data_IF_475636352182
#
_entry.id   IF_475636352182
#
_cell.length_a   1.000
_cell.length_b   1.000
_cell.length_c   1.000
_cell.angle_alpha   90.00
_cell.angle_beta   90.00
_cell.angle_gamma   90.00
#
_symmetry.space_group_name_H-M   'P 1'
#
loop_
_entity.id
_entity.type
_entity.pdbx_description
1 polymer ?
#
# COMPACT_ATOMS: atom_id res chain seq x y z
N UNK A 1 27.35 -0.97 0.17
CA UNK A 1 26.62 -0.82 1.82
C UNK A 1 25.23 -0.38 0.67
N UNK A 2 24.94 -0.64 -0.19
CA UNK A 2 23.86 0.18 -1.06
C UNK A 2 22.21 -0.66 -1.07
N UNK A 3 22.26 -1.94 -0.69
CA UNK A 3 21.14 -2.44 -1.17
C UNK A 3 19.77 -2.33 0.10
N UNK A 4 20.19 -1.62 1.38
CA UNK A 4 19.61 -1.54 2.47
C UNK A 4 19.03 0.45 2.27
N UNK A 5 19.30 1.02 1.59
CA UNK A 5 18.72 2.46 1.37
C UNK A 5 17.90 2.20 0.36
N UNK A 6 17.72 1.14 -0.48
CA UNK A 6 16.88 1.05 -1.79
C UNK A 6 15.61 0.36 -1.05
N UNK A 7 16.56 -0.76 0.07
CA UNK A 7 14.87 -1.24 -0.12
C UNK A 7 13.79 -0.33 1.38
N UNK A 8 14.69 0.29 2.06
CA UNK A 8 14.00 1.18 2.86
C UNK A 8 13.25 2.41 2.61
N UNK A 9 13.74 3.25 1.44
CA UNK A 9 13.13 3.68 0.05
C UNK A 9 11.65 3.57 -0.15
N UNK A 10 12.12 2.38 -0.84
CA UNK A 10 10.92 1.21 -1.46
C UNK A 10 9.92 0.77 -0.29
N UNK A 11 10.16 0.83 0.50
CA UNK A 11 9.13 0.81 1.70
C UNK A 11 8.02 1.91 2.50
N UNK A 12 9.04 3.06 2.62
CA UNK A 12 8.84 4.69 2.74
C UNK A 12 7.65 5.06 1.63
N UNK A 13 8.17 5.02 0.54
CA UNK A 13 7.56 4.98 -1.12
C UNK A 13 5.72 4.16 -0.51
N UNK A 14 5.89 3.12 -0.53
CA UNK A 14 4.45 2.01 -0.58
C UNK A 14 3.94 2.28 0.73
N UNK A 15 4.28 2.40 1.76
CA UNK A 15 3.85 3.17 2.54
C UNK A 15 3.30 4.47 2.54
N UNK A 16 3.55 5.97 2.08
CA UNK A 16 2.92 6.93 1.74
C UNK A 16 2.13 6.59 1.31
N UNK A 17 1.95 5.92 -0.50
CA UNK A 17 1.41 5.54 -0.95
C UNK A 17 -0.33 4.66 -0.95
N UNK A 18 0.17 4.10 0.43
CA UNK A 18 -0.95 3.15 0.72
C UNK A 18 -1.86 3.72 1.72
N UNK A 19 -1.28 4.79 2.65
CA UNK A 19 -1.71 5.87 3.30
C UNK A 19 -2.47 6.87 2.47
N UNK A 20 -1.81 7.22 1.32
CA UNK A 20 -2.88 8.18 0.62
C UNK A 20 -4.12 7.36 -0.40
N UNK A 21 -3.75 6.34 -0.78
CA UNK A 21 -5.28 5.26 -0.90
C UNK A 21 -6.37 4.88 0.06
N UNK A 22 -6.07 5.08 1.60
CA UNK A 22 -6.77 4.99 2.45
C UNK A 22 -7.65 6.15 2.79
N UNK A 23 -6.84 7.25 2.40
CA UNK A 23 -7.39 8.09 2.79
C UNK A 23 -8.44 8.62 1.71
N UNK A 24 -8.08 8.41 0.38
CA UNK A 24 -8.90 8.82 -1.05
C UNK A 24 -9.95 7.26 -0.59
N UNK A 25 -9.95 6.39 -0.08
CA UNK A 25 -11.20 4.95 -0.07
C UNK A 25 -11.85 5.24 1.19
N UNK A 26 -11.69 6.11 2.10
CA UNK A 26 -12.17 6.66 3.04
C UNK A 26 -13.42 7.62 3.19
N UNK A 27 -13.09 8.95 1.81
CA UNK A 27 -13.62 9.75 1.70
C UNK A 27 -14.93 9.23 0.71
N UNK A 28 -14.68 8.07 0.05
CA UNK A 28 -15.54 7.85 -1.30
C UNK A 28 -16.41 6.78 -0.16
N UNK A 29 -15.79 6.16 1.15
CA UNK A 29 -16.92 5.42 1.62
C UNK A 29 -17.89 6.43 2.53
N UNK A 30 -17.09 6.99 2.92
CA UNK A 30 -18.39 7.98 3.69
C UNK A 30 -19.20 8.78 3.22
N UNK A 31 -19.46 9.48 1.30
CA UNK A 31 -20.56 9.52 0.99
C UNK A 31 -21.99 8.62 1.24
N UNK A 32 -23.04 8.67 0.99
CA UNK A 32 -23.92 8.25 1.74
C UNK A 32 -24.79 7.22 0.37
N UNK A 33 -24.43 7.41 -0.94
CA UNK A 33 -24.51 7.09 -2.76
C UNK A 33 -23.58 7.64 -3.24
N UNK A 34 -22.88 6.09 -4.31
CA UNK A 34 -21.64 6.37 -4.54
C UNK A 34 -22.52 6.23 -6.00
N UNK A 35 -21.61 6.39 -6.97
CA UNK A 35 -22.29 6.68 -8.70
C UNK A 35 -21.26 5.54 -9.00
N UNK A 36 -21.95 4.41 -10.43
CA UNK A 36 -20.95 3.37 -10.56
C UNK A 36 -19.56 3.92 -11.16
N UNK A 37 -19.33 4.70 -11.59
CA UNK A 37 -18.06 5.31 -11.56
C UNK A 37 -17.08 5.22 -10.03
N UNK A 38 -17.50 5.60 -8.97
CA UNK A 38 -17.02 5.50 -7.56
C UNK A 38 -16.72 4.43 -6.81
N UNK A 39 -17.78 3.38 -7.25
CA UNK A 39 -17.89 2.40 -7.17
C UNK A 39 -16.34 1.48 -8.00
N UNK A 40 -16.61 1.64 -8.92
CA UNK A 40 -15.29 0.92 -9.85
C UNK A 40 -14.40 1.62 -9.12
N UNK A 41 -13.80 2.94 -8.88
CA UNK A 41 -12.68 3.58 -8.42
C UNK A 41 -12.73 2.98 -7.04
N UNK A 42 -13.62 2.98 -6.19
CA UNK A 42 -13.49 1.86 -4.87
C UNK A 42 -12.61 0.48 -5.32
N UNK A 43 -13.22 -0.50 -6.00
CA UNK A 43 -12.61 -1.37 -6.15
C UNK A 43 -11.44 -1.67 -6.59
N UNK A 44 -11.05 -0.51 -7.70
CA UNK A 44 -9.24 -0.48 -7.91
C UNK A 44 -8.29 0.02 -6.89
N UNK A 45 -8.95 1.35 -5.87
CA UNK A 45 -8.19 1.84 -5.18
C UNK A 45 -8.12 0.13 -3.95
N UNK A 46 -9.21 -0.40 -3.62
CA UNK A 46 -8.67 -1.72 -2.89
C UNK A 46 -7.55 -2.68 -3.46
N UNK A 47 -7.58 -2.87 -4.73
CA UNK A 47 -6.87 -3.34 -5.22
C UNK A 47 -4.92 -2.77 -5.57
N UNK A 48 -5.06 -1.92 -5.52
CA UNK A 48 -3.82 -1.16 -5.42
C UNK A 48 -3.29 -0.89 -3.80
N UNK A 49 -4.27 -0.71 -3.20
CA UNK A 49 -3.93 -0.87 -1.42
C UNK A 49 -3.32 -2.04 -1.28
N UNK A 50 -3.66 -3.17 -1.61
CA UNK A 50 -3.97 -4.40 -1.05
C UNK A 50 -1.94 -4.80 -1.90
N UNK A 51 -1.91 -4.02 -3.20
CA UNK A 51 -0.72 -4.15 -4.19
C UNK A 51 0.66 -4.14 -3.16
N UNK A 52 0.29 -2.23 -2.33
CA UNK A 52 1.25 -1.71 -2.20
C UNK A 52 1.70 -2.48 -0.55
N UNK A 53 0.03 -3.05 0.10
CA UNK A 53 0.72 -3.72 1.24
C UNK A 53 1.40 -5.21 1.10
N UNK A 54 1.28 -6.12 0.01
CA UNK A 54 2.25 -6.97 -0.40
C UNK A 54 3.41 -6.52 -0.53
N UNK A 55 3.61 -5.40 -1.08
CA UNK A 55 4.95 -4.80 -1.45
C UNK A 55 5.60 -4.48 0.39
N UNK A 56 4.57 -3.75 1.03
CA UNK A 56 5.16 -3.84 2.50
C UNK A 56 5.47 -4.90 3.11
N UNK A 57 5.21 -5.45 2.85
CA UNK A 57 4.92 -7.68 3.56
C UNK A 57 6.33 -8.28 3.13
N UNK A 58 6.48 -7.83 1.61
CA UNK A 58 8.05 -8.78 1.20
C UNK A 58 8.73 -7.86 1.60
N UNK A 59 8.81 -6.85 1.60
CA UNK A 59 10.36 -6.01 1.96
C UNK A 59 10.34 -6.50 3.62
N UNK A 60 9.31 -6.06 4.70
CA UNK A 60 9.20 -6.68 5.82
C UNK A 60 10.41 -8.22 6.26
N UNK A 61 9.35 -8.83 5.20
CA UNK A 61 9.89 -10.29 5.59
C UNK A 61 11.11 -11.02 4.44
N UNK A 62 11.90 -9.99 4.07
CA UNK A 62 13.14 -10.04 3.39
C UNK A 62 14.13 -8.95 4.30
N UNK A 63 13.77 -8.27 5.29
CA UNK A 63 14.59 -7.64 6.29
C UNK A 63 14.59 -8.38 7.40
N UNK A 64 13.58 -9.90 7.53
CA UNK A 64 13.54 -10.95 8.93
C UNK A 64 14.08 -11.95 8.63
N UNK A 65 14.81 -12.41 6.91
CA UNK A 65 15.51 -13.14 6.67
C UNK A 65 16.68 -13.24 6.96
N UNK A 66 17.38 -12.30 7.74
CA UNK A 66 18.98 -12.35 7.48
C UNK A 66 19.55 -13.05 8.87
N UNK A 67 18.27 -13.37 10.48
CA UNK A 67 18.00 -14.25 11.34
C UNK A 67 17.87 -15.57 11.65
N UNK A 68 18.55 -16.03 10.56
CA UNK A 68 18.09 -17.37 11.15
C UNK A 68 19.58 -18.06 11.24
N UNK A 69 20.31 -18.41 12.51
CA UNK A 69 21.46 -19.01 13.18
C UNK A 69 21.50 -20.26 12.63
#
# INVERSE_FOLDING_TARGET
MEEGEKKEDIYGDAKGLHATLERRLKMLLRKPYLTEKEEIEIKILKKKKLYYKDIMERTKQESGKGVKT
#
